data_IF_754136603820
#
_entry.id   IF_754136603820
#
_cell.length_a   1.000
_cell.length_b   1.000
_cell.length_c   1.000
_cell.angle_alpha   90.00
_cell.angle_beta   90.00
_cell.angle_gamma   90.00
#
_symmetry.space_group_name_H-M   'P 1'
#
loop_
_entity.id
_entity.type
_entity.pdbx_description
1 polymer ?
#
# COMPACT_ATOMS: atom_id res chain seq x y z
N UNK A 1 -43.16 -1.74 -5.31
CA UNK A 1 -42.51 -1.12 -4.58
C UNK A 1 -40.91 -1.66 -4.81
N UNK A 2 -40.57 -0.57 -5.26
CA UNK A 2 -38.95 -1.44 -5.49
C UNK A 2 -37.65 -0.78 -4.88
N UNK A 3 -37.23 -1.44 -4.29
CA UNK A 3 -35.78 -0.76 -3.22
C UNK A 3 -35.02 -0.05 -3.94
N UNK A 4 -35.26 1.19 -3.35
CA UNK A 4 -34.17 2.46 -3.71
C UNK A 4 -32.70 1.60 -3.17
N UNK A 5 -32.05 1.14 -4.29
CA UNK A 5 -30.58 0.54 -3.46
C UNK A 5 -30.09 2.34 -3.56
N UNK A 6 -30.22 3.07 -2.11
CA UNK A 6 -28.89 3.51 -1.50
C UNK A 6 -28.02 2.82 -1.54
N UNK A 7 -26.87 2.88 -2.52
CA UNK A 7 -25.71 2.20 -1.85
C UNK A 7 -24.93 3.30 -1.12
N UNK A 8 -24.88 3.40 0.24
CA UNK A 8 -24.32 3.85 1.04
C UNK A 8 -22.80 3.90 0.64
N UNK A 9 -22.02 4.98 0.23
CA UNK A 9 -20.62 4.63 -0.25
C UNK A 9 -19.83 4.22 0.59
N UNK A 10 -19.78 4.25 2.01
CA UNK A 10 -19.27 3.27 2.85
C UNK A 10 -19.47 1.85 3.07
N UNK A 11 -20.54 1.19 2.74
CA UNK A 11 -20.92 0.04 2.65
C UNK A 11 -20.13 -0.54 1.62
N UNK A 12 -20.03 0.03 0.45
CA UNK A 12 -19.42 -0.70 -1.00
C UNK A 12 -18.42 -0.93 -0.84
N UNK A 13 -17.24 0.26 -0.35
CA UNK A 13 -16.01 0.00 0.21
C UNK A 13 -15.31 -0.63 1.06
N UNK A 14 -16.32 -1.26 2.35
CA UNK A 14 -16.46 -2.56 3.24
C UNK A 14 -16.68 -3.64 2.80
N UNK A 15 -17.45 -3.76 1.71
CA UNK A 15 -18.01 -4.86 1.01
C UNK A 15 -16.77 -5.23 -0.18
N UNK A 16 -16.41 -4.25 -0.62
CA UNK A 16 -14.90 -4.55 -1.53
C UNK A 16 -13.47 -5.16 -0.59
N UNK A 17 -13.27 -4.44 0.82
CA UNK A 17 -12.23 -4.88 1.33
C UNK A 17 -12.24 -5.99 1.76
N UNK A 18 -13.46 -6.72 2.37
CA UNK A 18 -13.70 -7.78 2.80
C UNK A 18 -13.47 -9.17 1.65
N UNK A 19 -13.57 -8.75 0.40
CA UNK A 19 -13.03 -9.84 -0.59
C UNK A 19 -12.07 -9.80 -0.86
N UNK A 20 -10.78 -8.83 -0.56
CA UNK A 20 -9.68 -9.08 -1.06
C UNK A 20 -8.42 -8.92 0.56
N UNK A 21 -9.27 -9.42 1.47
CA UNK A 21 -8.91 -9.21 2.84
C UNK A 21 -7.85 -9.90 3.08
N UNK A 22 -7.18 -11.37 2.74
CA UNK A 22 -6.13 -11.57 2.55
C UNK A 22 -5.14 -10.71 2.44
N UNK A 23 -5.27 -10.00 1.45
CA UNK A 23 -4.07 -9.22 0.16
C UNK A 23 -3.90 -8.19 1.00
N UNK A 24 -5.23 -7.30 1.59
CA UNK A 24 -4.73 -5.98 2.46
C UNK A 24 -3.91 -6.45 3.98
N UNK A 25 -4.25 -7.39 4.18
CA UNK A 25 -3.55 -7.54 5.45
C UNK A 25 -2.10 -8.13 5.14
N UNK A 26 -1.82 -8.81 3.60
CA UNK A 26 -0.20 -8.68 3.24
C UNK A 26 -0.01 -7.67 3.25
N UNK A 27 -0.49 -6.90 2.79
CA UNK A 27 -0.01 -5.82 2.26
C UNK A 27 0.52 -4.51 3.48
N UNK A 28 -0.19 -4.74 4.48
CA UNK A 28 -0.49 -3.67 5.86
C UNK A 28 0.95 -4.79 6.79
N UNK A 29 1.28 -6.06 6.33
CA UNK A 29 2.27 -6.51 7.16
C UNK A 29 3.22 -6.04 6.20
N UNK A 30 3.39 -6.30 5.11
CA UNK A 30 4.62 -6.11 4.17
C UNK A 30 4.70 -4.71 4.39
N UNK A 31 4.53 -3.54 4.13
CA UNK A 31 4.44 -2.17 4.44
C UNK A 31 5.03 -1.87 5.84
N UNK A 32 4.26 -2.65 6.89
CA UNK A 32 5.17 -2.55 8.30
C UNK A 32 6.47 -2.88 8.72
N UNK A 33 6.59 -4.25 8.22
CA UNK A 33 8.37 -4.20 7.90
C UNK A 33 9.17 -3.36 7.34
N UNK A 34 8.42 -3.01 6.07
CA UNK A 34 9.18 -2.13 4.92
C UNK A 34 9.55 -0.27 5.82
N UNK A 35 8.83 -0.30 6.52
CA UNK A 35 8.80 0.82 7.35
C UNK A 35 9.73 0.38 8.78
N UNK A 36 9.62 -0.68 9.17
CA UNK A 36 10.88 -1.04 10.33
C UNK A 36 12.28 -0.84 9.84
N UNK A 37 12.09 -1.55 8.32
CA UNK A 37 13.97 -1.40 7.69
C UNK A 37 14.30 0.06 7.51
N UNK A 38 12.99 0.75 7.26
CA UNK A 38 13.80 2.50 6.86
C UNK A 38 14.35 3.01 8.09
N UNK A 39 13.51 2.32 9.44
CA UNK A 39 14.15 2.85 10.53
C UNK A 39 15.66 2.26 10.81
N UNK A 40 15.48 1.30 10.96
CA UNK A 40 16.60 0.27 11.40
C UNK A 40 17.78 1.03 10.45
N UNK A 41 17.98 1.36 8.83
CA UNK A 41 18.93 1.65 8.19
C UNK A 41 19.83 3.09 9.23
N UNK A 42 19.64 4.07 9.43
CA UNK A 42 19.95 5.42 10.14
C UNK A 42 20.31 4.88 11.52
N UNK A 43 19.90 4.07 12.03
CA UNK A 43 20.11 3.54 13.60
C UNK A 43 21.56 2.76 13.16
N UNK A 44 21.03 1.67 12.66
CA UNK A 44 22.69 1.10 12.08
C UNK A 44 23.57 1.96 11.70
N UNK A 45 23.95 2.31 10.82
CA UNK A 45 24.58 3.49 11.09
C UNK A 45 25.18 4.72 12.00
N UNK A 46 24.23 5.30 12.69
CA UNK A 46 24.28 5.48 13.70
C UNK A 46 25.64 5.08 14.82
N UNK A 47 25.00 3.63 15.25
CA UNK A 47 25.45 3.14 15.95
C UNK A 47 27.31 2.41 15.45
N UNK A 48 27.46 2.05 14.25
CA UNK A 48 28.88 1.97 13.51
C UNK A 48 29.87 3.98 13.94
N UNK A 49 28.67 4.62 13.85
CA UNK A 49 29.66 5.87 13.82
C UNK A 49 30.15 5.99 15.33
N UNK A 50 29.20 5.58 16.80
CA UNK A 50 29.38 5.34 17.85
C UNK A 50 30.69 4.78 18.10
N UNK A 51 30.73 3.58 17.56
CA UNK A 51 31.96 2.23 17.73
C UNK A 51 33.05 3.11 16.94
N UNK A 52 33.37 3.44 15.63
CA UNK A 52 34.41 4.22 15.12
C UNK A 52 34.67 5.18 16.12
N UNK A 53 34.13 6.22 16.29
CA UNK A 53 34.37 7.20 17.40
C UNK A 53 34.78 7.80 18.64
N UNK A 54 34.27 6.19 19.43
CA UNK A 54 34.54 6.17 20.58
C UNK A 54 33.55 7.00 21.46
N UNK A 55 32.52 7.69 20.48
CA UNK A 55 31.74 8.86 21.59
C UNK A 55 30.46 8.07 22.04
N UNK A 56 30.79 8.27 23.59
CA UNK A 56 29.48 7.70 24.13
C UNK A 56 28.45 8.57 24.54
N UNK A 57 28.07 8.88 23.59
CA UNK A 57 26.83 10.06 23.76
C UNK A 57 25.87 9.80 24.68
N UNK A 58 25.10 10.36 24.98
CA UNK A 58 23.67 10.48 25.62
C UNK A 58 22.65 9.32 25.20
N UNK A 59 22.52 10.04 23.96
CA UNK A 59 21.96 9.59 22.43
C UNK A 59 21.99 7.87 21.73
N UNK A 60 23.33 7.63 22.09
CA UNK A 60 24.19 6.18 22.11
C UNK A 60 23.18 4.97 22.86
N UNK A 61 22.30 5.45 23.99
CA UNK A 61 21.93 4.57 25.19
C UNK A 61 20.56 3.89 24.60
N UNK A 62 19.59 4.83 23.58
CA UNK A 62 18.96 4.51 22.77
C UNK A 62 19.23 3.16 21.73
N UNK A 63 20.11 3.44 21.36
CA UNK A 63 20.80 2.22 20.63
C UNK A 63 21.55 1.24 20.84
N UNK A 64 21.72 1.15 22.17
CA UNK A 64 21.97 0.04 23.40
C UNK A 64 21.30 -1.44 24.12
N UNK A 65 19.73 -0.71 23.13
CA UNK A 65 18.47 -1.74 23.37
C UNK A 65 18.62 -2.92 22.26
N UNK A 66 19.43 -2.46 21.00
CA UNK A 66 19.40 -3.53 20.02
C UNK A 66 20.73 -4.90 20.89
N UNK A 67 20.54 -6.14 20.61
CA UNK A 67 21.44 -6.60 21.36
C UNK A 67 22.22 -7.54 20.55
N UNK A 68 22.36 -6.76 19.58
CA UNK A 68 23.79 -6.99 18.66
C UNK A 68 25.09 -6.46 18.89
N UNK A 69 25.89 -6.95 19.39
CA UNK A 69 27.78 -6.52 19.33
C UNK A 69 27.64 -5.93 17.71
N UNK A 70 28.14 -5.17 17.10
CA UNK A 70 28.28 -4.53 16.04
C UNK A 70 29.84 -4.30 16.11
N UNK A 71 30.64 -4.91 17.11
CA UNK A 71 32.38 -4.63 17.19
C UNK A 71 32.91 -4.87 16.20
N UNK A 72 33.01 -6.19 14.92
CA UNK A 72 33.52 -6.67 13.91
C UNK A 72 32.94 -5.58 12.83
N UNK A 73 33.96 -5.08 11.78
CA UNK A 73 33.14 -4.40 10.68
C UNK A 73 32.91 -5.77 9.77
N UNK A 74 33.51 -6.65 10.01
CA UNK A 74 32.65 -7.63 8.32
C UNK A 74 31.48 -7.81 9.07
N UNK A 75 30.88 -8.10 10.37
CA UNK A 75 29.98 -8.46 10.92
C UNK A 75 28.93 -7.48 10.06
N UNK A 76 29.42 -6.48 10.79
CA UNK A 76 28.59 -5.20 10.68
C UNK A 76 27.80 -5.33 8.94
N UNK A 77 28.96 -4.81 8.07
CA UNK A 77 28.94 -4.83 6.60
C UNK A 77 27.99 -5.71 6.31
N UNK A 78 28.23 -7.29 6.80
CA UNK A 78 27.24 -8.56 6.33
C UNK A 78 25.97 -8.03 6.48
N UNK A 79 25.80 -7.56 7.84
CA UNK A 79 24.46 -7.59 8.40
C UNK A 79 23.80 -6.17 7.75
N UNK A 80 24.49 -5.29 7.52
CA UNK A 80 24.13 -3.62 7.04
C UNK A 80 23.64 -4.32 5.02
N UNK A 81 24.37 -5.07 4.69
CA UNK A 81 24.32 -5.33 3.48
C UNK A 81 22.67 -6.03 3.31
N UNK A 82 22.56 -7.54 4.34
CA UNK A 82 21.47 -7.86 4.44
C UNK A 82 20.17 -6.94 5.03
N UNK A 83 20.39 -5.63 5.96
CA UNK A 83 19.20 -4.74 5.96
C UNK A 83 18.96 -4.19 4.57
N UNK A 84 19.83 -3.66 3.60
CA UNK A 84 19.74 -3.11 2.40
C UNK A 84 18.96 -4.15 1.60
N UNK A 85 19.19 -5.14 1.35
CA UNK A 85 18.61 -6.70 0.51
C UNK A 85 17.00 -6.35 0.98
N UNK A 86 16.97 -7.15 2.33
CA UNK A 86 15.50 -7.02 2.95
C UNK A 86 15.13 -5.54 2.71
N UNK A 87 15.34 -4.14 2.61
CA UNK A 87 14.58 -3.37 2.92
C UNK A 87 14.20 -3.54 0.95
N UNK A 88 15.55 -3.73 -0.12
CA UNK A 88 14.93 -3.88 -1.56
C UNK A 88 13.50 -4.54 -1.50
N UNK A 89 13.43 -5.92 -1.10
CA UNK A 89 12.84 -6.84 -1.11
C UNK A 89 11.76 -6.52 -0.69
N UNK A 90 11.54 -6.07 0.31
CA UNK A 90 9.85 -5.46 1.03
C UNK A 90 9.58 -4.31 0.10
N UNK A 91 10.23 -3.25 0.05
CA UNK A 91 9.64 -2.10 -0.79
C UNK A 91 9.58 -2.72 -2.19
N UNK A 92 9.59 -3.74 -2.98
CA UNK A 92 9.27 -4.66 -4.39
C UNK A 92 8.04 -4.86 -4.17
N UNK A 93 7.78 -5.83 -2.92
CA UNK A 93 6.97 -6.69 -2.36
C UNK A 93 5.69 -5.76 -2.21
N UNK A 94 5.79 -4.43 -1.18
CA UNK A 94 5.02 -3.66 -1.07
C UNK A 94 4.17 -2.76 -1.94
N UNK A 95 4.84 -2.12 -3.17
CA UNK A 95 4.41 -1.81 -4.32
C UNK A 95 3.43 -2.68 -5.13
N UNK A 96 4.34 -4.34 -5.43
CA UNK A 96 3.53 -4.78 -6.19
C UNK A 96 2.14 -5.21 -5.67
N UNK A 97 2.02 -5.61 -3.74
CA UNK A 97 0.90 -6.13 -3.59
C UNK A 97 -0.15 -4.95 -3.48
N UNK A 98 0.14 -3.41 -3.26
CA UNK A 98 -0.48 -1.92 -3.07
C UNK A 98 -1.13 -2.06 -4.76
N UNK A 99 -0.07 -2.50 -6.00
CA UNK A 99 -0.59 -2.31 -7.36
C UNK A 99 -1.87 -3.29 -7.88
N UNK A 100 -1.28 -4.96 -7.27
CA UNK A 100 -2.78 -5.61 -7.32
C UNK A 100 -3.82 -5.33 -6.64
N UNK A 101 -3.63 -4.93 -5.35
CA UNK A 101 -4.95 -4.57 -4.46
C UNK A 101 -6.00 -3.48 -5.36
N UNK A 102 -5.20 -2.71 -5.92
CA UNK A 102 -5.70 -1.69 -7.00
C UNK A 102 -6.16 -1.81 -8.06
N UNK A 103 -6.01 -2.70 -8.69
CA UNK A 103 -6.14 -3.42 -9.79
C UNK A 103 -7.40 -3.96 -9.97
N UNK A 104 -7.41 -5.24 -8.49
CA UNK A 104 -8.68 -6.04 -8.19
C UNK A 104 -9.60 -5.25 -7.53
N UNK A 105 -9.44 -4.34 -7.12
CA UNK A 105 -10.78 -2.74 -6.21
C UNK A 105 -11.34 -2.66 -7.82
N UNK A 106 -10.43 -1.94 -9.05
CA UNK A 106 -10.76 -1.39 -10.17
C UNK A 106 -11.76 -1.92 -10.91
N UNK A 107 -11.35 -3.52 -10.79
CA UNK A 107 -11.55 -4.43 -11.73
C UNK A 107 -13.30 -4.53 -11.01
N UNK A 108 -13.21 -5.07 -9.92
CA UNK A 108 -14.84 -4.84 -8.95
C UNK A 108 -15.90 -3.58 -9.13
N UNK A 109 -15.35 -2.76 -8.91
CA UNK A 109 -15.75 -1.36 -9.47
C UNK A 109 -16.38 -1.20 -10.96
N UNK A 110 -15.27 -1.68 -12.23
CA UNK A 110 -15.87 -1.41 -13.20
C UNK A 110 -16.95 -2.65 -13.25
N UNK A 111 -16.95 -3.82 -12.78
CA UNK A 111 -18.29 -4.97 -13.21
C UNK A 111 -19.44 -4.20 -12.05
N UNK A 112 -19.39 -3.75 -11.27
CA UNK A 112 -20.78 -3.02 -10.64
C UNK A 112 -21.44 -1.83 -11.44
N UNK A 113 -20.20 -1.29 -11.98
CA UNK A 113 -20.78 -0.19 -12.98
C UNK A 113 -21.73 -0.41 -13.96
N UNK A 114 -20.55 -1.72 -14.45
CA UNK A 114 -21.36 -2.23 -15.84
C UNK A 114 -22.58 -2.84 -15.37
N UNK A 115 -23.18 -3.22 -14.59
CA UNK A 115 -24.21 -3.93 -14.07
C UNK A 115 -25.39 -3.15 -14.01
N UNK A 116 -24.39 -1.73 -13.05
CA UNK A 116 -25.91 -0.77 -12.82
C UNK A 116 -25.88 -0.19 -14.86
N UNK A 117 -25.18 0.32 -14.65
CA UNK A 117 -25.42 0.84 -16.19
C UNK A 117 -26.30 -0.17 -17.63
N UNK A 118 -25.96 -1.58 -17.57
CA UNK A 118 -27.24 -2.21 -18.21
C UNK A 118 -28.83 -2.00 -17.80
N UNK A 119 -28.78 -1.78 -16.45
CA UNK A 119 -30.39 -1.24 -15.54
C UNK A 119 -30.92 -0.19 -16.01
N UNK A 120 -30.07 0.57 -16.84
CA UNK A 120 -30.46 1.83 -16.93
C UNK A 120 -31.65 2.00 -18.25
N UNK A 121 -32.71 2.48 -17.95
CA UNK A 121 -33.69 2.69 -19.73
C UNK A 121 -33.51 3.62 -20.53
N UNK A 122 -33.39 2.97 -22.14
CA UNK A 122 -33.17 3.13 -22.83
C UNK A 122 -33.41 4.63 -22.85
N UNK A 123 -34.83 5.53 -22.97
CA UNK A 123 -34.69 6.51 -22.72
C UNK A 123 -34.11 7.53 -22.29
N UNK A 124 -33.62 7.04 -20.86
CA UNK A 124 -32.23 7.85 -20.33
C UNK A 124 -31.10 8.34 -21.40
N UNK A 125 -30.89 6.90 -21.59
CA UNK A 125 -29.66 7.15 -22.83
C UNK A 125 -29.25 7.92 -23.81
N UNK A 126 -30.70 8.36 -24.26
CA UNK A 126 -31.41 9.25 -25.32
C UNK A 126 -31.33 10.83 -25.12
N UNK A 127 -31.63 11.21 -23.65
CA UNK A 127 -31.64 12.26 -23.44
C UNK A 127 -30.29 12.81 -22.66
N UNK A 128 -29.62 11.69 -22.29
CA UNK A 128 -27.64 12.10 -21.66
C UNK A 128 -26.88 12.04 -22.63
N UNK A 129 -27.07 11.09 -23.64
CA UNK A 129 -25.88 10.67 -24.46
C UNK A 129 -25.17 9.92 -23.71
N UNK A 130 -24.41 8.41 -24.72
CA UNK A 130 -23.56 7.56 -24.33
C UNK A 130 -22.10 8.24 -23.58
N UNK A 131 -21.57 9.16 -24.81
CA UNK A 131 -20.37 9.44 -24.31
C UNK A 131 -20.38 10.06 -22.50
N UNK A 132 -21.40 10.62 -21.93
CA UNK A 132 -20.62 10.38 -20.08
C UNK A 132 -20.86 9.25 -19.57
N UNK A 133 -21.34 8.30 -20.02
CA UNK A 133 -21.03 7.45 -19.45
C UNK A 133 -19.80 6.59 -19.89
N UNK A 134 -19.37 6.32 -20.77
CA UNK A 134 -18.04 6.10 -21.32
C UNK A 134 -16.77 6.86 -20.52
N UNK A 135 -17.11 8.50 -20.41
CA UNK A 135 -16.09 8.95 -19.16
C UNK A 135 -16.15 7.99 -18.21
N UNK A 136 -16.81 7.85 -17.90
CA UNK A 136 -16.97 7.09 -15.88
C UNK A 136 -15.82 5.74 -16.65
N UNK A 137 -15.74 5.37 -17.33
CA UNK A 137 -15.54 4.03 -17.55
C UNK A 137 -13.66 4.42 -17.75
N UNK A 138 -13.50 5.39 -18.08
CA UNK A 138 -11.57 5.37 -19.14
C UNK A 138 -11.59 6.44 -18.01
N UNK A 139 -12.12 7.81 -16.88
CA UNK A 139 -11.81 8.59 -16.15
C UNK A 139 -11.33 8.58 -15.20
N UNK A 140 -13.07 8.63 -14.29
CA UNK A 140 -13.12 8.24 -13.19
C UNK A 140 -12.48 6.95 -12.33
N UNK A 141 -12.67 5.54 -12.97
CA UNK A 141 -12.25 4.32 -12.57
C UNK A 141 -10.55 4.41 -12.31
N UNK A 142 -9.96 5.10 -13.54
CA UNK A 142 -8.42 5.57 -13.42
C UNK A 142 -8.15 6.59 -12.20
N UNK A 143 -8.69 7.41 -12.32
CA UNK A 143 -8.83 8.27 -10.58
C UNK A 143 -8.73 7.40 -9.64
N UNK A 144 -9.81 6.95 -9.49
CA UNK A 144 -9.96 6.17 -8.45
C UNK A 144 -8.93 4.85 -7.63
N UNK A 145 -8.67 4.31 -8.81
CA UNK A 145 -7.23 3.53 -9.38
C UNK A 145 -5.83 4.53 -8.49
N UNK A 146 -5.38 5.71 -8.91
CA UNK A 146 -4.81 6.40 -8.79
C UNK A 146 -4.94 6.99 -7.32
N UNK A 147 -6.35 7.53 -6.63
CA UNK A 147 -6.11 7.74 -5.37
C UNK A 147 -6.43 6.44 -4.63
N UNK A 148 -6.28 5.40 -4.46
CA UNK A 148 -6.42 3.81 -3.91
C UNK A 148 -5.12 3.15 -3.18
N UNK A 149 -3.97 3.79 -5.04
CA UNK A 149 -2.46 3.23 -4.78
C UNK A 149 -1.81 4.36 -4.25
N UNK A 150 -1.96 5.78 -4.54
CA UNK A 150 -1.06 7.01 -4.14
C UNK A 150 -1.48 7.67 -3.38
N UNK A 151 -2.43 7.47 -2.90
CA UNK A 151 -3.30 8.43 -1.47
C UNK A 151 -1.95 8.78 -0.55
#
# INVERSE_FOLDING_TARGET
MEPRYELRKRGLIIRLYSQYRQLAVATLLVSFFAGMATLLIPITIGKYYDFLFGMHSFRARLLTLLPFDLSDIHLFMAFFLSLIGARAVLTYGERYLINLLGEKFVYSLRILLFESQMRIPIRDYEDRGSGRYLLRFSGDLKSLKQYFCQG
#
